data_IF_340557440505
#
_entry.id   IF_340557440505
#
_cell.length_a   1.000
_cell.length_b   1.000
_cell.length_c   1.000
_cell.angle_alpha   90.00
_cell.angle_beta   90.00
_cell.angle_gamma   90.00
#
_symmetry.space_group_name_H-M   'P 1'
#
loop_
_entity.id
_entity.type
_entity.pdbx_description
1 polymer ?
#
# COMPACT_ATOMS: atom_id res chain seq x y z
N UNK A 1 -11.31 -19.81 1.23
CA UNK A 1 -10.35 -19.50 2.07
C UNK A 1 -9.27 -18.86 0.96
N UNK A 2 -8.93 -18.28 0.05
CA UNK A 2 -8.21 -17.73 -0.68
C UNK A 2 -8.39 -16.01 -0.80
N UNK A 3 -9.93 -15.61 -0.50
CA UNK A 3 -9.90 -13.88 -0.46
C UNK A 3 -9.82 -13.36 0.61
N UNK A 4 -9.66 -13.94 1.97
CA UNK A 4 -9.29 -13.28 3.37
C UNK A 4 -7.82 -13.29 3.50
N UNK A 5 -7.61 -14.64 2.76
CA UNK A 5 -5.85 -14.59 2.78
C UNK A 5 -4.98 -13.40 1.83
N UNK A 6 -5.87 -12.99 0.97
CA UNK A 6 -5.60 -12.01 0.13
C UNK A 6 -5.99 -10.61 0.89
N UNK A 7 -6.78 -10.43 1.34
CA UNK A 7 -7.28 -9.24 2.12
C UNK A 7 -5.65 -9.26 3.31
N UNK A 8 -5.92 -9.94 4.27
CA UNK A 8 -5.23 -9.95 5.06
C UNK A 8 -3.66 -9.70 4.77
N UNK A 9 -3.16 -9.75 3.51
CA UNK A 9 -1.99 -9.87 3.21
C UNK A 9 -1.63 -8.17 2.33
N UNK A 10 -3.03 -7.77 1.98
CA UNK A 10 -2.96 -6.43 1.64
C UNK A 10 -3.01 -5.27 2.75
N UNK A 11 -4.08 -6.03 3.74
CA UNK A 11 -3.58 -5.18 5.13
C UNK A 11 -2.15 -5.16 5.46
N UNK A 12 -1.92 -5.68 5.94
CA UNK A 12 -0.27 -5.98 6.36
C UNK A 12 0.49 -5.39 5.63
N UNK A 13 0.29 -5.80 4.54
CA UNK A 13 1.39 -4.60 3.08
C UNK A 13 1.36 -3.39 3.39
N UNK A 14 -0.42 -2.87 3.72
CA UNK A 14 -0.62 -1.24 3.47
C UNK A 14 0.25 -0.52 5.26
N UNK A 15 0.00 -1.67 6.06
CA UNK A 15 0.28 -0.97 7.47
C UNK A 15 2.06 -1.42 7.34
N UNK A 16 2.93 -2.19 6.53
CA UNK A 16 4.57 -1.97 6.49
C UNK A 16 4.37 -0.78 5.62
N UNK A 17 3.64 -0.66 4.49
CA UNK A 17 3.95 0.70 3.55
C UNK A 17 3.71 2.14 4.21
N UNK A 18 3.09 2.09 5.36
CA UNK A 18 2.53 3.16 5.92
C UNK A 18 3.40 3.80 7.10
N UNK A 19 4.16 2.62 7.53
CA UNK A 19 5.00 2.70 8.84
C UNK A 19 6.55 3.37 8.06
N UNK A 20 7.04 2.44 6.45
CA UNK A 20 7.60 2.99 6.05
C UNK A 20 8.00 4.38 5.89
N UNK A 21 6.69 4.68 4.91
CA UNK A 21 5.95 6.00 4.65
C UNK A 21 6.30 6.98 5.82
N UNK A 22 5.70 7.28 7.04
CA UNK A 22 5.99 7.82 8.23
C UNK A 22 7.66 7.84 8.60
N UNK A 23 8.16 7.18 8.34
CA UNK A 23 9.64 6.93 8.68
C UNK A 23 10.26 8.02 7.82
N UNK A 24 10.43 7.73 6.47
CA UNK A 24 10.77 8.27 5.31
C UNK A 24 10.77 9.78 5.70
N UNK A 25 9.57 10.50 5.63
CA UNK A 25 8.44 11.86 5.90
C UNK A 25 9.86 12.05 6.94
N UNK A 26 9.33 11.64 8.05
CA UNK A 26 10.05 12.02 9.47
C UNK A 26 11.91 12.18 9.23
N UNK A 27 12.62 11.40 7.98
CA UNK A 27 14.00 11.49 7.84
C UNK A 27 13.96 12.99 7.10
N UNK A 28 12.98 12.72 5.87
CA UNK A 28 12.95 13.84 5.40
C UNK A 28 12.82 15.48 5.90
N UNK A 29 12.17 15.57 6.55
CA UNK A 29 12.16 16.59 7.12
C UNK A 29 13.29 16.96 8.02
N UNK A 30 13.88 15.70 8.73
CA UNK A 30 15.04 15.98 9.01
C UNK A 30 16.37 16.47 8.68
N UNK A 31 16.36 15.78 7.17
CA UNK A 31 17.49 15.89 6.51
C UNK A 31 17.00 17.67 5.72
N UNK A 32 16.17 17.94 5.81
CA UNK A 32 15.93 19.30 5.42
C UNK A 32 15.90 20.66 5.85
N UNK A 33 16.10 20.47 7.17
CA UNK A 33 16.52 21.02 7.98
C UNK A 33 17.99 20.97 8.33
N UNK A 34 18.76 20.25 8.02
CA UNK A 34 20.22 20.12 8.12
C UNK A 34 21.36 20.43 6.67
N UNK A 35 20.54 20.59 6.01
CA UNK A 35 21.50 20.95 4.29
C UNK A 35 22.28 19.94 3.54
N UNK A 36 21.55 18.56 3.99
CA UNK A 36 22.34 17.61 3.18
C UNK A 36 21.26 17.10 1.94
N UNK A 37 21.28 17.75 0.79
CA UNK A 37 20.94 17.55 -0.32
C UNK A 37 20.99 15.75 -0.47
N UNK A 38 22.53 15.35 -0.35
CA UNK A 38 22.43 13.91 -0.94
C UNK A 38 21.26 12.79 0.06
N UNK A 39 21.15 13.05 0.94
CA UNK A 39 20.13 12.42 2.13
C UNK A 39 18.76 12.81 1.72
N UNK A 40 18.37 13.95 1.23
CA UNK A 40 16.94 14.32 1.02
C UNK A 40 16.55 13.35 -0.43
N UNK A 41 17.69 13.33 -1.38
CA UNK A 41 17.11 12.49 -2.45
C UNK A 41 17.00 11.22 -2.21
N UNK A 42 17.39 10.63 -1.45
CA UNK A 42 17.34 9.14 -0.68
C UNK A 42 16.09 9.08 -0.44
N UNK A 43 15.44 9.50 0.99
CA UNK A 43 14.52 9.89 1.81
C UNK A 43 13.33 10.10 0.85
N UNK A 44 13.57 10.54 -0.49
CA UNK A 44 12.17 11.18 -1.33
C UNK A 44 11.59 9.53 -2.40
N UNK A 45 12.93 9.16 -2.32
CA UNK A 45 13.07 7.61 -3.52
C UNK A 45 12.42 6.76 -2.63
N UNK A 46 12.71 6.74 -1.28
CA UNK A 46 12.08 5.40 -0.51
C UNK A 46 10.44 5.97 0.03
N UNK A 47 10.41 7.26 0.05
CA UNK A 47 8.75 8.00 0.25
C UNK A 47 7.88 7.27 -1.14
N UNK A 48 8.57 7.52 -2.65
CA UNK A 48 8.04 7.33 -3.15
C UNK A 48 7.74 5.91 -3.67
N UNK A 49 8.45 4.98 -3.22
CA UNK A 49 8.27 3.31 -3.20
C UNK A 49 7.21 2.73 -2.06
N UNK A 50 7.43 3.66 -1.01
CA UNK A 50 6.24 3.12 -0.02
C UNK A 50 5.30 3.90 -0.70
N UNK A 51 4.71 4.85 -1.37
CA UNK A 51 3.62 5.20 -1.61
C UNK A 51 3.04 4.22 -2.85
N UNK A 52 4.10 3.46 -3.88
CA UNK A 52 3.74 2.27 -4.70
C UNK A 52 3.20 1.54 -4.15
N UNK A 53 4.12 0.65 -3.44
CA UNK A 53 3.43 -0.29 -2.54
C UNK A 53 2.04 -0.11 -1.71
N UNK A 54 1.94 0.94 -1.46
CA UNK A 54 0.69 1.36 -0.96
C UNK A 54 -0.40 1.21 -1.87
N UNK A 55 -0.15 1.72 -3.16
CA UNK A 55 -0.87 1.46 -4.07
C UNK A 55 -1.29 0.16 -4.75
N UNK A 56 -0.12 -0.40 -4.69
CA UNK A 56 0.07 -1.48 -5.56
C UNK A 56 -1.53 -2.54 -3.94
N UNK A 57 -1.35 -2.68 -3.05
CA UNK A 57 -1.87 -3.10 -2.25
C UNK A 57 -3.82 -3.01 -1.97
N UNK A 58 -3.51 -1.28 -2.41
CA UNK A 58 -4.99 -0.73 -2.54
C UNK A 58 -5.55 -1.50 -4.22
N UNK A 59 -5.30 -1.40 -5.01
CA UNK A 59 -5.39 -2.00 -6.30
C UNK A 59 -5.75 -3.79 -5.99
N UNK A 60 -5.13 -4.29 -5.28
CA UNK A 60 -4.89 -5.61 -4.62
C UNK A 60 -6.54 -6.27 -4.30
N UNK A 61 -6.41 -4.92 -2.98
CA UNK A 61 -7.78 -5.37 -2.25
C UNK A 61 -9.40 -4.94 -3.14
N UNK A 62 -9.09 -3.93 -4.28
CA UNK A 62 -10.19 -3.76 -5.14
C UNK A 62 -10.59 -4.73 -5.66
N UNK A 63 -9.33 -5.21 -6.50
CA UNK A 63 -9.71 -6.73 -7.69
C UNK A 63 -10.18 -7.62 -6.70
N UNK A 64 -9.87 -8.32 -5.70
CA UNK A 64 -10.76 -9.18 -4.60
C UNK A 64 -11.87 -8.61 -4.34
N UNK A 65 -12.44 -7.20 -3.71
CA UNK A 65 -14.07 -6.60 -4.02
C UNK A 65 -14.61 -7.30 -5.47
N UNK A 66 -14.16 -6.68 -6.37
CA UNK A 66 -15.26 -7.13 -7.88
C UNK A 66 -14.90 -8.50 -7.90
N UNK A 67 -13.74 -9.19 -7.76
CA UNK A 67 -13.92 -10.97 -7.77
C UNK A 67 -15.33 -11.53 -6.57
N UNK A 68 -15.39 -10.75 -5.55
CA UNK A 68 -16.34 -11.10 -4.83
C UNK A 68 -17.63 -10.78 -4.99
N UNK A 69 -17.19 -9.43 -5.52
CA UNK A 69 -19.12 -8.44 -6.37
C UNK A 69 -19.42 -9.44 -7.67
N UNK A 70 -18.09 -10.20 -8.70
CA UNK A 70 -18.55 -10.77 -9.57
C UNK A 70 -19.28 -12.51 -9.30
N UNK A 71 -18.55 -12.96 -7.95
CA UNK A 71 -19.01 -14.31 -7.68
C UNK A 71 -20.61 -14.23 -6.86
N UNK A 72 -20.79 -13.37 -6.05
CA UNK A 72 -22.28 -12.78 -5.78
C UNK A 72 -23.17 -13.04 -6.38
N UNK A 73 -22.81 -12.38 -7.90
CA UNK A 73 -23.83 -11.69 -9.06
C UNK A 73 -24.06 -13.22 -9.73
N UNK A 74 -22.90 -14.28 -9.76
CA UNK A 74 -23.41 -15.53 -10.33
C UNK A 74 -24.02 -16.36 -9.71
N UNK A 75 -23.99 -15.66 -8.06
CA UNK A 75 -25.06 -16.67 -7.53
C UNK A 75 -26.04 -16.56 -7.32
N UNK A 76 -26.27 -15.38 -7.52
CA UNK A 76 -27.99 -15.05 -7.83
C UNK A 76 -28.67 -15.45 -8.81
N UNK A 77 -27.41 -15.05 -10.00
CA UNK A 77 -28.46 -15.43 -11.47
C UNK A 77 -28.82 -17.60 -11.32
N UNK A 78 -28.39 -17.93 -10.16
CA UNK A 78 -28.67 -19.32 -10.12
C UNK A 78 -29.70 -19.61 -9.35
N UNK A 79 -30.61 -18.57 -8.40
CA UNK A 79 -31.32 -18.63 -7.59
C UNK A 79 -32.73 -18.53 -8.02
#
# INVERSE_FOLDING_TARGET
MTIDSAQATAIAGLQAAQTSFETSAVRLSQSAAGGAEGRIVKDIVDLRRSAVAFDANVRTVKASDEMLDTLLDRVDERA
#
